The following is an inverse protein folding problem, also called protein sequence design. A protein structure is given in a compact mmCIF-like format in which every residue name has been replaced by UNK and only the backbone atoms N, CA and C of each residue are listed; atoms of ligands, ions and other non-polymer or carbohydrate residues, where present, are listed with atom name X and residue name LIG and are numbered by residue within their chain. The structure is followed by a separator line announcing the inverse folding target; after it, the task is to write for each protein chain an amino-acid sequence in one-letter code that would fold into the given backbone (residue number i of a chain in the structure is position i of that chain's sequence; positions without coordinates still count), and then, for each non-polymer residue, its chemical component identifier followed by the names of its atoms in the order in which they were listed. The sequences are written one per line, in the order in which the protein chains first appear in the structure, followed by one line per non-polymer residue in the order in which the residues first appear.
data_IF_577939144593
#
_entry.id   IF_577939144593
#
_cell.length_a   1.000
_cell.length_b   1.000
_cell.length_c   1.000
_cell.angle_alpha   90.00
_cell.angle_beta   90.00
_cell.angle_gamma   90.00
#
_symmetry.space_group_name_H-M   'P 1'
#
loop_
_entity.id
_entity.type
_entity.pdbx_description
1 polymer ?
#
# COMPACT_ATOMS: atom_id res chain seq x y z
N UNK A 1 13.08 -24.49 -13.51
CA UNK A 1 13.07 -22.96 -12.83
C UNK A 1 12.11 -21.72 -12.64
N UNK A 2 10.91 -22.14 -12.18
CA UNK A 2 9.91 -21.42 -12.46
C UNK A 2 10.53 -19.83 -11.50
N UNK A 3 10.25 -19.45 -12.54
CA UNK A 3 10.29 -17.33 -12.44
C UNK A 3 9.18 -17.24 -12.10
N UNK A 4 9.27 -16.81 -10.59
CA UNK A 4 8.46 -15.87 -10.15
C UNK A 4 8.58 -14.67 -10.80
N UNK A 5 7.26 -14.15 -11.32
CA UNK A 5 7.48 -12.89 -11.41
C UNK A 5 7.72 -11.69 -10.49
N UNK A 6 8.56 -11.49 -10.10
CA UNK A 6 8.91 -10.28 -8.86
C UNK A 6 7.37 -9.55 -9.36
N UNK A 7 7.34 -9.02 -8.48
CA UNK A 7 6.44 -7.80 -8.12
C UNK A 7 6.54 -6.74 -9.05
N UNK A 8 6.71 -6.55 -10.75
CA UNK A 8 6.98 -5.47 -11.12
C UNK A 8 6.72 -3.92 -10.20
N UNK A 9 7.40 -3.72 -9.76
CA UNK A 9 7.24 -2.27 -9.22
C UNK A 9 6.36 -1.08 -10.22
N UNK A 10 5.07 -0.89 -10.02
CA UNK A 10 4.63 -0.41 -11.08
C UNK A 10 4.67 1.17 -10.83
N UNK A 11 5.21 1.86 -11.27
CA UNK A 11 5.11 3.06 -11.77
C UNK A 11 4.84 4.00 -10.60
N UNK A 12 6.53 4.01 -10.07
CA UNK A 12 7.07 5.82 -10.18
C UNK A 12 6.81 6.24 -11.08
N UNK A 13 6.09 6.70 -11.59
CA UNK A 13 5.72 7.84 -13.32
C UNK A 13 6.50 8.86 -12.88
N UNK A 14 7.16 9.72 -13.61
CA UNK A 14 7.23 11.18 -13.60
C UNK A 14 6.25 11.51 -14.56
N UNK A 15 5.97 12.64 -14.23
CA UNK A 15 4.79 13.43 -14.88
C UNK A 15 5.18 15.02 -14.81
N UNK A 16 4.45 15.79 -15.26
CA UNK A 16 5.04 16.93 -15.25
C UNK A 16 4.08 17.85 -14.25
N UNK A 17 4.80 18.81 -13.38
CA UNK A 17 4.27 19.37 -12.45
C UNK A 17 5.69 20.28 -11.72
N UNK A 18 4.92 21.20 -11.72
CA UNK A 18 5.29 22.90 -10.99
C UNK A 18 5.86 23.14 -10.03
N UNK A 19 4.55 22.15 -9.24
CA UNK A 19 4.89 21.90 -7.52
C UNK A 19 4.45 20.42 -7.04
N UNK A 20 5.03 20.27 -5.69
CA UNK A 20 4.72 18.92 -5.07
C UNK A 20 3.38 19.23 -4.19
N UNK A 21 3.03 17.87 -4.76
CA UNK A 21 1.39 17.85 -4.10
C UNK A 21 1.28 17.95 -2.98
N UNK A 22 2.20 17.43 -2.27
CA UNK A 22 2.51 17.06 -0.76
C UNK A 22 2.41 18.78 0.06
N UNK A 23 4.14 19.26 -0.58
CA UNK A 23 4.63 20.35 0.61
C UNK A 23 4.22 21.86 -0.19
N UNK A 24 3.91 21.69 -1.20
CA UNK A 24 3.93 23.32 -2.09
C UNK A 24 4.38 23.71 -2.60
N UNK A 25 5.81 23.13 -2.23
CA UNK A 25 7.11 23.48 -3.12
C UNK A 25 7.62 23.39 -4.56
N UNK A 26 7.89 24.36 -5.11
CA UNK A 26 8.27 24.46 -6.80
C UNK A 26 9.27 23.33 -6.99
N UNK A 27 9.07 22.92 -8.40
CA UNK A 27 9.92 21.31 -8.71
C UNK A 27 10.65 21.90 -9.56
N UNK A 28 12.20 22.41 -9.15
CA UNK A 28 12.84 22.88 -10.02
C UNK A 28 13.08 22.36 -11.76
N UNK A 29 12.84 20.97 -11.90
CA UNK A 29 12.56 20.47 -13.21
C UNK A 29 11.25 20.51 -13.81
N UNK A 30 10.70 20.79 -13.77
CA UNK A 30 9.33 21.15 -13.69
C UNK A 30 8.46 19.66 -14.05
N UNK A 31 9.16 19.01 -13.17
CA UNK A 31 8.96 17.33 -12.79
C UNK A 31 8.58 16.73 -11.98
N UNK A 32 7.23 15.83 -11.47
CA UNK A 32 7.67 14.86 -9.73
C UNK A 32 7.17 13.91 -10.30
N UNK A 33 7.77 12.78 -9.23
CA UNK A 33 6.88 11.93 -9.39
C UNK A 33 5.96 11.27 -9.25
N UNK A 34 4.75 10.73 -9.83
CA UNK A 34 3.37 10.39 -9.35
C UNK A 34 3.07 9.78 -8.19
N UNK A 35 2.56 9.72 -7.17
CA UNK A 35 2.11 8.76 -6.12
C UNK A 35 0.63 8.65 -6.04
N UNK A 36 0.60 7.21 -6.09
CA UNK A 36 -0.78 7.11 -6.23
C UNK A 36 -1.70 7.85 -4.94
N UNK A 37 -3.09 8.45 -5.23
CA UNK A 37 -4.30 9.24 -4.56
C UNK A 37 -3.45 10.29 -4.04
N UNK A 38 -2.27 10.73 -4.23
CA UNK A 38 -1.39 11.85 -3.54
C UNK A 38 -1.49 13.04 -4.67
N UNK A 39 -0.84 12.53 -5.90
CA UNK A 39 -0.14 13.18 -7.20
C UNK A 39 1.42 13.24 -7.11
N UNK A 40 1.94 14.61 -7.92
CA UNK A 40 3.35 14.34 -8.52
C UNK A 40 4.04 14.65 -7.15
N UNK A 41 4.99 14.29 -6.67
CA UNK A 41 5.46 15.10 -5.67
C UNK A 41 7.20 15.11 -5.66
N UNK A 42 7.94 15.95 -5.35
CA UNK A 42 9.38 16.13 -5.53
C UNK A 42 10.29 15.24 -5.08
N UNK A 43 11.71 14.97 -4.81
CA UNK A 43 12.22 13.90 -4.52
C UNK A 43 12.19 13.53 -2.90
N UNK A 44 12.59 14.81 -2.25
CA UNK A 44 12.53 14.42 -0.72
C UNK A 44 11.19 13.62 -0.34
N UNK A 45 9.63 14.13 -1.00
CA UNK A 45 8.77 13.89 -0.74
C UNK A 45 8.35 12.26 -1.06
N UNK A 46 9.31 11.48 -2.27
CA UNK A 46 8.99 10.30 -2.92
C UNK A 46 9.37 9.74 -1.70
N UNK A 47 10.93 10.03 -0.83
CA UNK A 47 11.35 8.87 -0.19
C UNK A 47 10.19 8.70 1.14
N UNK A 48 9.59 9.95 1.32
CA UNK A 48 8.87 9.71 2.64
C UNK A 48 7.22 9.37 2.35
N UNK A 49 7.06 9.07 0.75
CA UNK A 49 5.88 8.47 0.64
C UNK A 49 5.81 6.73 0.07
N UNK A 50 7.25 6.76 -0.14
CA UNK A 50 7.42 5.30 -0.79
C UNK A 50 7.41 4.07 0.37
N UNK A 51 7.43 3.93 1.16
CA UNK A 51 7.12 2.74 2.07
C UNK A 51 5.31 3.04 2.21
N UNK A 52 4.62 4.21 2.35
CA UNK A 52 3.09 3.70 2.53
C UNK A 52 2.61 3.23 0.78
N UNK A 53 3.53 3.56 0.33
CA UNK A 53 3.30 2.93 -1.58
C UNK A 53 3.47 1.77 -1.93
N UNK A 54 4.23 1.51 -0.93
CA UNK A 54 5.43 -0.16 -1.08
C UNK A 54 3.87 -1.08 0.03
N UNK A 55 3.61 -0.24 0.74
CA UNK A 55 2.14 -0.66 2.24
C UNK A 55 0.95 -1.29 1.48
N UNK A 56 0.67 -0.09 0.26
CA UNK A 56 -0.81 -0.12 0.07
C UNK A 56 -0.79 -1.00 -1.53
N UNK A 57 0.22 -0.95 -1.98
CA UNK A 57 0.69 -1.96 -3.36
C UNK A 57 0.68 -3.28 -2.45
N UNK A 58 1.22 -3.84 -1.77
CA UNK A 58 1.18 -5.12 -0.48
C UNK A 58 -0.54 -5.37 -0.43
N UNK A 59 -1.29 -5.19 0.24
CA UNK A 59 -2.13 -4.63 0.76
C UNK A 59 -3.33 -4.83 0.00
N UNK A 60 -3.14 -3.60 -1.57
CA UNK A 60 -4.14 -4.22 -2.66
C UNK A 60 -4.26 -5.41 -3.23
N UNK A 61 -5.48 -5.86 -3.46
CA UNK A 61 -5.44 -7.78 -3.52
C UNK A 61 -5.30 -8.64 -2.68
N UNK A 62 -4.64 -7.83 -1.44
CA UNK A 62 -4.53 -9.05 -0.39
C UNK A 62 -5.91 -9.75 0.01
N UNK A 63 -6.00 -11.25 -0.06
CA UNK A 63 -6.78 -12.62 -0.11
C UNK A 63 -7.04 -12.71 2.21
N UNK A 64 -8.41 -12.82 1.55
CA UNK A 64 -8.71 -13.46 2.93
C UNK A 64 -9.24 -14.75 2.69
N UNK A 65 -9.16 -16.06 3.40
CA UNK A 65 -10.07 -17.07 3.07
C UNK A 65 -10.89 -17.02 4.26
N UNK A 66 -12.20 -17.68 4.37
CA UNK A 66 -13.44 -17.01 5.31
C UNK A 66 -13.49 -18.30 6.04
N UNK A 67 -12.41 -19.71 5.91
CA UNK A 67 -11.89 -20.91 6.68
C UNK A 67 -10.84 -20.92 7.06
N UNK A 68 -10.27 -19.83 7.14
CA UNK A 68 -8.84 -19.70 7.51
C UNK A 68 -8.52 -18.67 8.58
N UNK A 69 -8.21 -18.93 9.62
CA UNK A 69 -9.04 -17.98 11.04
C UNK A 69 -7.37 -17.15 10.62
N UNK A 70 -6.39 -17.39 10.58
CA UNK A 70 -5.16 -16.74 10.50
C UNK A 70 -5.18 -15.93 9.48
N UNK A 71 -5.57 -15.86 8.33
CA UNK A 71 -5.78 -14.74 6.71
C UNK A 71 -6.97 -14.07 7.48
N UNK A 72 -7.83 -14.36 8.01
CA UNK A 72 -8.90 -13.48 8.64
C UNK A 72 -7.89 -12.35 9.59
N UNK A 73 -7.56 -13.09 10.81
CA UNK A 73 -7.51 -11.74 11.50
C UNK A 73 -5.99 -10.87 11.43
N UNK A 74 -5.29 -11.59 10.11
CA UNK A 74 -4.15 -10.71 9.49
C UNK A 74 -4.89 -9.69 8.76
N UNK A 75 -5.65 -10.00 7.50
CA UNK A 75 -6.27 -9.03 6.58
C UNK A 75 -7.15 -8.11 7.19
N UNK A 76 -7.39 -8.10 8.90
CA UNK A 76 -8.07 -7.43 9.72
C UNK A 76 -7.48 -6.50 9.93
N UNK A 77 -6.47 -6.95 10.86
CA UNK A 77 -5.33 -6.08 11.05
C UNK A 77 -4.67 -5.27 10.33
N UNK A 78 -3.96 -5.48 8.85
CA UNK A 78 -4.00 -4.75 7.83
C UNK A 78 -4.96 -3.34 7.54
N UNK A 79 -6.11 -4.43 7.19
CA UNK A 79 -7.27 -3.07 7.14
C UNK A 79 -7.46 -2.35 7.95
N UNK A 80 -7.29 -2.77 9.55
CA UNK A 80 -7.52 -1.27 10.67
C UNK A 80 -5.98 -0.69 10.90
N UNK A 81 -5.07 -1.40 10.18
CA UNK A 81 -3.84 0.02 10.50
C UNK A 81 -3.91 0.91 9.19
N UNK A 82 -4.20 0.56 8.24
CA UNK A 82 -4.89 1.44 7.21
C UNK A 82 -5.04 2.67 7.17
N UNK A 83 -6.57 2.12 7.73
CA UNK A 83 -7.61 2.97 7.74
C UNK A 83 -7.53 4.06 8.93
N UNK A 84 -6.63 3.62 9.80
CA UNK A 84 -6.26 4.36 11.06
C UNK A 84 -5.21 5.22 10.42
N UNK A 85 -4.50 5.21 9.74
CA UNK A 85 -3.66 5.73 8.61
C UNK A 85 -4.31 6.92 8.29
N UNK A 86 -5.63 6.58 7.87
CA UNK A 86 -6.34 7.43 6.61
C UNK A 86 -6.31 7.02 5.16
N UNK A 87 -5.85 5.63 5.00
CA UNK A 87 -6.24 5.27 3.61
C UNK A 87 -7.45 4.81 3.33
N UNK A 88 -8.53 4.72 2.66
CA UNK A 88 -9.50 4.02 1.73
C UNK A 88 -9.89 2.73 1.78
N UNK A 89 -9.98 1.67 2.46
CA UNK A 89 -9.95 0.42 1.99
C UNK A 89 -11.08 -0.41 2.21
N UNK A 90 -11.67 -0.80 1.10
CA UNK A 90 -13.04 -1.64 0.93
C UNK A 90 -12.28 -3.18 1.12
N UNK A 91 -13.37 -4.09 1.60
CA UNK A 91 -13.40 -5.51 1.57
C UNK A 91 -14.33 -5.61 0.68
N UNK A 92 -13.74 -6.58 -0.59
CA UNK A 92 -14.86 -6.91 -1.75
C UNK A 92 -14.92 -8.46 -1.56
N UNK A 93 -15.56 -8.96 -2.03
CA UNK A 93 -16.22 -10.43 -2.15
C UNK A 93 -15.12 -11.13 -3.85
N UNK A 94 -14.37 -11.99 -3.80
CA UNK A 94 -13.56 -12.36 -5.08
C UNK A 94 -14.08 -13.37 -5.89
N UNK A 95 -14.34 -14.61 -4.95
CA UNK A 95 -15.18 -15.80 -5.08
C UNK A 95 -15.62 -16.17 -3.78
N UNK A 96 -16.36 -17.24 -4.04
CA UNK A 96 -17.28 -18.21 -2.99
C UNK A 96 -16.19 -18.06 -1.85
N UNK A 97 -16.53 -17.69 -0.38
CA UNK A 97 -15.55 -18.10 1.11
C UNK A 97 -14.29 -17.20 0.53
N UNK A 98 -14.08 -15.97 -0.23
CA UNK A 98 -12.53 -15.77 -0.42
C UNK A 98 -12.99 -14.11 -0.78
N UNK A 99 -12.44 -12.88 0.18
CA UNK A 99 -12.69 -11.78 -0.21
C UNK A 99 -11.10 -11.22 0.15
N UNK A 100 -11.00 -10.19 -1.02
CA UNK A 100 -9.95 -9.36 -0.99
C UNK A 100 -9.87 -8.08 -0.33
N UNK A 101 -8.60 -6.98 0.25
CA UNK A 101 -8.60 -5.99 0.40
C UNK A 101 -8.30 -4.98 -0.90
N UNK A 102 -9.61 -4.05 -1.25
CA UNK A 102 -9.33 -3.33 -2.24
C UNK A 102 -9.61 -1.57 -1.81
N UNK A 103 -7.63 -1.26 -2.09
CA UNK A 103 -7.29 0.25 -1.58
C UNK A 103 -8.00 1.09 -2.77
N UNK A 104 -9.26 1.80 -2.17
CA UNK A 104 -9.88 3.20 -3.16
C UNK A 104 -9.65 4.65 -2.96
N UNK A 105 -8.28 4.66 -2.32
CA UNK A 105 -7.55 6.21 -1.89
C UNK A 105 -7.44 6.40 -0.79
N UNK A 106 -6.96 7.90 -0.07
CA UNK A 106 -7.21 8.33 0.70
C UNK A 106 -8.34 8.78 1.83
N UNK A 107 -8.87 8.83 2.71
CA UNK A 107 -9.95 9.30 3.19
C UNK A 107 -9.17 10.56 3.91
N UNK A 108 -8.03 10.99 4.18
CA UNK A 108 -7.46 12.32 5.08
C UNK A 108 -6.16 12.80 4.22
N UNK A 109 -5.84 14.42 4.20
CA UNK A 109 -5.02 14.83 3.35
C UNK A 109 -3.83 13.80 3.38
N UNK A 110 -2.81 13.84 2.41
CA UNK A 110 -2.12 12.92 2.17
C UNK A 110 -0.77 13.24 3.54
N UNK A 111 -0.53 14.30 3.97
CA UNK A 111 0.66 14.63 4.71
C UNK A 111 -0.05 14.16 6.08
N UNK A 112 -1.26 14.42 6.95
CA UNK A 112 -1.61 12.90 7.78
C UNK A 112 -1.82 12.00 8.15
N UNK A 113 -1.85 11.70 6.24
CA UNK A 113 -1.53 9.90 6.07
C UNK A 113 -0.21 9.39 6.51
N UNK A 114 0.70 10.27 6.17
CA UNK A 114 1.87 9.91 6.06
C UNK A 114 2.65 9.96 7.28
N UNK A 115 2.22 10.73 8.55
CA UNK A 115 2.76 11.11 9.62
C UNK A 115 1.87 10.13 10.45
N UNK A 116 0.55 9.94 10.02
CA UNK A 116 0.01 8.28 10.94
C UNK A 116 0.81 7.19 10.51
N UNK A 117 1.21 6.78 9.16
CA UNK A 117 1.41 5.31 8.93
C UNK A 117 2.88 5.59 9.33
N UNK A 118 3.64 6.46 9.84
CA UNK A 118 5.05 6.67 10.39
C UNK A 118 4.56 5.87 11.26
N UNK A 119 4.07 6.10 12.43
CA UNK A 119 3.58 5.75 14.01
C UNK A 119 3.17 4.36 13.83
N UNK A 120 2.51 3.60 12.86
CA UNK A 120 2.73 2.56 12.43
C UNK A 120 3.18 1.30 11.38
N UNK A 121 4.25 2.38 11.20
CA UNK A 121 4.70 1.44 9.90
C UNK A 121 5.65 0.34 10.43
N UNK A 122 6.20 0.09 11.65
CA UNK A 122 6.86 -1.17 12.24
C UNK A 122 5.97 -1.91 12.31
N UNK A 123 5.07 -1.85 13.24
CA UNK A 123 4.23 -2.85 13.43
C UNK A 123 3.29 -3.63 12.03
N UNK A 124 3.02 -2.50 10.70
CA UNK A 124 2.38 -3.02 9.55
C UNK A 124 3.43 -3.96 8.80
N UNK A 125 4.72 -3.49 8.50
CA UNK A 125 5.37 -4.03 7.41
C UNK A 125 6.14 -5.58 8.70
N UNK A 126 5.86 -5.83 9.78
CA UNK A 126 6.16 -6.67 10.39
C UNK A 126 4.98 -7.79 10.20
N UNK A 127 3.83 -7.29 10.28
CA UNK A 127 2.70 -8.34 9.80
C UNK A 127 2.61 -8.39 8.08
N UNK A 128 3.05 -7.58 7.61
CA UNK A 128 3.41 -8.05 5.91
C UNK A 128 4.39 -8.83 5.67
N UNK A 129 5.22 -8.84 6.80
CA UNK A 129 6.57 -10.12 6.33
C UNK A 129 6.36 -11.58 7.11
N UNK A 130 4.84 -11.47 8.23
CA UNK A 130 4.15 -12.85 8.35
C UNK A 130 3.33 -12.96 7.16
N UNK A 131 2.47 -12.16 6.64
CA UNK A 131 1.59 -12.51 5.49
C UNK A 131 2.00 -13.20 4.51
N UNK A 132 3.48 -12.22 4.23
CA UNK A 132 4.21 -13.32 2.61
C UNK A 132 4.66 -14.77 3.09
N UNK A 133 5.20 -14.82 5.08
CA UNK A 133 5.25 -16.60 5.34
C UNK A 133 4.67 -17.09 5.12
N UNK A 134 3.70 -17.03 5.80
CA UNK A 134 2.67 -17.88 5.52
C UNK A 134 2.17 -18.88 4.07
N UNK A 135 1.72 -17.22 3.33
CA UNK A 135 1.45 -18.02 1.74
C UNK A 135 2.76 -18.70 0.97
N UNK A 136 4.30 -18.22 1.51
CA UNK A 136 5.45 -19.49 0.82
C UNK A 136 5.05 -20.68 1.82
N UNK A 137 4.87 -20.93 3.14
CA UNK A 137 4.78 -22.10 3.74
C UNK A 137 3.54 -22.98 3.41
N UNK A 138 2.07 -22.44 3.01
CA UNK A 138 1.11 -23.26 2.49
C UNK A 138 1.42 -23.30 1.07
N UNK A 139 2.41 -23.43 0.25
CA UNK A 139 2.86 -24.15 -1.08
C UNK A 139 1.79 -23.41 -1.87
N UNK A 140 1.34 -22.57 -1.71
CA UNK A 140 -0.02 -21.78 -2.79
C UNK A 140 0.90 -21.57 -4.08
N UNK A 141 0.77 -22.34 -5.08
CA UNK A 141 0.93 -22.00 -6.84
C UNK A 141 -0.13 -21.09 -7.46
N UNK A 142 0.33 -20.09 -7.43
CA UNK A 142 -0.82 -19.34 -8.27
C UNK A 142 -1.58 -20.04 -9.58
#
# INVERSE_FOLDING_TARGET
MIQHPQPRTKTQRQVAAHRCAHCGRELPTGQGTEIPFIGPVGPECVRKYGSLVAAIEQANGMECYEWDQGSVRLAHHVLWDLRGAGVAVAVVDVKPGVKALEVRGLSRKPRKVVASFAEVRERFEQRLGLAAAEREETGWVA
#
